data_IF_186666630517
#
_entry.id   IF_186666630517
#
_cell.length_a   1.000
_cell.length_b   1.000
_cell.length_c   1.000
_cell.angle_alpha   90.00
_cell.angle_beta   90.00
_cell.angle_gamma   90.00
#
_symmetry.space_group_name_H-M   'P 1'
#
loop_
_entity.id
_entity.type
_entity.pdbx_description
1 polymer ?
#
# COMPACT_ATOMS: atom_id res chain seq x y z
N UNK A 1 18.00 8.46 0.45
CA UNK A 1 17.60 8.47 1.64
C UNK A 1 15.94 8.33 2.18
N UNK A 2 15.28 8.01 3.12
CA UNK A 2 13.93 7.60 2.87
C UNK A 2 13.28 9.07 3.04
N UNK A 3 12.71 9.26 2.81
CA UNK A 3 11.96 10.75 2.80
C UNK A 3 10.45 10.64 3.35
N UNK A 4 9.74 9.59 2.64
CA UNK A 4 8.71 9.41 2.92
C UNK A 4 8.10 7.67 3.25
N UNK A 5 7.32 7.65 4.27
CA UNK A 5 6.91 6.40 4.28
C UNK A 5 4.86 6.64 3.33
N UNK A 6 5.76 5.85 2.10
CA UNK A 6 4.41 5.25 1.15
C UNK A 6 3.23 4.71 1.76
N UNK A 7 2.07 5.02 2.02
CA UNK A 7 0.93 3.78 2.70
C UNK A 7 0.25 3.36 1.09
N UNK A 8 -0.10 2.66 1.37
CA UNK A 8 -1.01 1.82 -0.12
C UNK A 8 -2.23 0.76 1.28
N UNK A 9 -3.23 1.27 0.52
CA UNK A 9 -4.37 0.60 1.30
C UNK A 9 -4.87 -0.25 0.21
N UNK A 10 -5.40 -1.57 0.23
CA UNK A 10 -5.78 -2.48 -0.67
C UNK A 10 -6.65 -3.19 -0.23
N UNK A 11 -7.31 -3.95 -1.26
CA UNK A 11 -7.92 -5.47 -0.98
C UNK A 11 -6.59 -6.24 -0.70
N UNK A 12 -7.10 -7.36 -0.22
CA UNK A 12 -6.45 -8.41 0.06
C UNK A 12 -6.20 -9.33 -1.22
N UNK A 13 -7.09 -9.34 -2.11
CA UNK A 13 -7.23 -9.93 -3.73
C UNK A 13 -5.77 -8.98 -4.32
N UNK A 14 -5.30 -8.09 -4.08
CA UNK A 14 -4.49 -7.43 -4.88
C UNK A 14 -2.94 -7.61 -4.46
N UNK A 15 -2.96 -8.18 -3.00
CA UNK A 15 -1.97 -7.85 -1.95
C UNK A 15 -0.44 -8.64 -2.24
N UNK A 16 -0.74 -9.86 -3.16
CA UNK A 16 0.25 -10.78 -3.47
C UNK A 16 1.07 -9.65 -4.88
N UNK A 17 -0.05 -9.59 -5.75
CA UNK A 17 0.56 -8.63 -6.99
C UNK A 17 1.71 -7.03 -6.65
N UNK A 18 1.46 -6.55 -5.30
CA UNK A 18 1.77 -5.34 -4.91
C UNK A 18 2.55 -6.02 -4.61
N UNK A 19 3.11 -6.86 -3.62
CA UNK A 19 4.40 -7.40 -2.63
C UNK A 19 5.30 -7.94 -4.30
N UNK A 20 5.09 -8.61 -5.24
CA UNK A 20 5.38 -8.67 -6.21
C UNK A 20 6.16 -7.88 -7.27
N UNK A 21 5.46 -6.74 -7.52
CA UNK A 21 6.06 -5.37 -7.84
C UNK A 21 6.82 -4.62 -7.36
N UNK A 22 6.79 -5.19 -6.00
CA UNK A 22 7.65 -4.34 -4.60
C UNK A 22 9.26 -4.72 -5.03
N UNK A 23 8.74 -6.02 -5.00
CA UNK A 23 10.42 -7.45 -4.56
C UNK A 23 11.10 -7.33 -6.12
N UNK A 24 10.78 -6.88 -7.52
CA UNK A 24 11.03 -7.02 -8.58
C UNK A 24 11.54 -5.49 -9.21
N UNK A 25 11.26 -4.50 -8.04
CA UNK A 25 11.95 -3.00 -8.62
C UNK A 25 13.38 -3.06 -8.12
N UNK A 26 14.19 -2.45 -8.49
CA UNK A 26 15.71 -1.78 -8.70
C UNK A 26 16.07 -0.49 -8.24
N UNK A 27 16.31 -0.01 -7.16
CA UNK A 27 16.67 -0.98 -5.96
C UNK A 27 15.46 -1.39 -5.25
N UNK A 28 14.88 -2.55 -4.99
CA UNK A 28 14.16 -2.98 -3.47
C UNK A 28 13.82 -2.20 -2.69
N UNK A 29 12.71 -1.44 -2.69
CA UNK A 29 12.06 -0.72 -1.84
C UNK A 29 12.11 -1.52 -0.47
N UNK A 30 12.12 -0.96 0.99
CA UNK A 30 11.91 -1.09 2.30
C UNK A 30 10.50 -1.15 2.34
N UNK A 31 9.97 -2.45 2.73
CA UNK A 31 8.13 -2.36 2.92
C UNK A 31 7.89 -3.66 4.06
N UNK A 32 6.70 -3.24 4.79
CA UNK A 32 5.76 -3.79 5.67
C UNK A 32 4.43 -3.75 5.36
N UNK A 33 3.89 -5.01 6.10
CA UNK A 33 2.33 -5.03 5.71
C UNK A 33 1.71 -5.78 6.79
N UNK A 34 0.71 -5.03 6.57
CA UNK A 34 -0.25 -5.57 8.37
C UNK A 34 -1.72 -5.41 7.96
N UNK A 35 -2.50 -6.32 8.30
CA UNK A 35 -4.13 -6.79 8.02
C UNK A 35 -4.76 -5.49 8.76
N UNK A 36 -5.98 -4.82 7.96
CA UNK A 36 -6.49 -3.93 8.65
C UNK A 36 -8.13 -4.22 8.44
N UNK A 37 -8.58 -3.14 9.41
CA UNK A 37 -10.45 -3.82 9.10
C UNK A 37 -10.93 -2.01 8.62
N UNK A 38 -11.44 -1.62 7.69
CA UNK A 38 -11.09 -0.35 6.50
C UNK A 38 -12.79 0.05 6.55
N UNK A 39 -13.23 1.32 6.61
CA UNK A 39 -14.37 1.38 6.09
C UNK A 39 -14.59 2.70 5.10
N UNK A 40 -15.60 2.62 4.43
CA UNK A 40 -15.75 3.91 3.49
C UNK A 40 -14.97 3.35 2.06
N UNK A 41 -14.50 2.57 2.27
CA UNK A 41 -13.32 1.93 0.69
C UNK A 41 -13.79 1.88 -0.20
N UNK A 42 -13.55 1.66 -1.51
CA UNK A 42 -14.06 1.39 -2.62
C UNK A 42 -13.28 0.37 -3.67
N UNK A 43 -12.96 -0.87 -2.45
CA UNK A 43 -12.19 -2.46 -2.89
C UNK A 43 -13.25 -3.48 -3.72
N UNK A 44 -14.46 -3.22 -3.77
CA UNK A 44 -15.30 -3.85 -4.86
C UNK A 44 -16.06 -3.95 -3.66
N UNK A 45 -17.17 -5.40 -4.07
CA UNK A 45 -18.75 -5.49 -3.62
C UNK A 45 -18.01 -6.19 -2.44
N UNK A 46 -18.67 -5.76 -0.95
CA UNK A 46 -18.83 -6.35 0.22
C UNK A 46 -19.03 -7.56 0.35
N UNK A 47 -18.76 -8.75 1.12
CA UNK A 47 -18.94 -9.99 1.37
C UNK A 47 -20.29 -9.55 2.20
N UNK A 48 -21.12 -10.41 2.04
CA UNK A 48 -22.53 -9.97 3.13
C UNK A 48 -21.63 -10.27 4.51
N UNK A 49 -20.77 -10.92 5.19
CA UNK A 49 -20.10 -10.30 6.22
C UNK A 49 -19.95 -8.96 6.61
N UNK A 50 -19.41 -8.40 5.77
CA UNK A 50 -18.78 -7.07 5.43
C UNK A 50 -19.81 -6.24 5.06
N UNK A 51 -20.76 -6.36 4.68
CA UNK A 51 -22.00 -5.47 4.19
C UNK A 51 -22.57 -5.39 5.60
N UNK A 52 -22.75 -6.39 6.94
CA UNK A 52 -23.37 -6.64 8.48
C UNK A 52 -22.44 -5.33 9.10
N UNK A 53 -20.95 -5.85 8.84
CA UNK A 53 -19.93 -5.20 9.73
C UNK A 53 -20.05 -3.87 9.60
N UNK A 54 -20.07 -3.49 8.28
CA UNK A 54 -19.37 -2.16 7.72
C UNK A 54 -18.82 -1.79 7.08
N UNK A 55 -17.99 -3.07 7.02
CA UNK A 55 -16.26 -2.67 7.23
C UNK A 55 -15.89 -4.15 6.16
N UNK A 56 -14.66 -3.56 5.44
CA UNK A 56 -14.06 -4.25 4.55
C UNK A 56 -12.72 -5.05 5.11
N UNK A 57 -12.71 -5.98 5.42
CA UNK A 57 -10.64 -6.02 5.02
C UNK A 57 -10.00 -6.13 4.00
N UNK A 58 -9.11 -5.49 4.50
CA UNK A 58 -8.07 -4.46 3.80
C UNK A 58 -6.48 -5.15 4.62
N UNK A 59 -5.41 -4.61 3.37
CA UNK A 59 -4.20 -4.56 3.95
C UNK A 59 -3.81 -3.61 3.35
N UNK A 60 -2.87 -2.70 4.69
CA UNK A 60 -2.13 -1.79 4.36
C UNK A 60 -0.45 -2.11 4.29
N UNK A 61 0.20 -1.52 2.97
CA UNK A 61 1.05 -2.11 3.00
C UNK A 61 1.99 -0.41 3.08
N UNK A 62 3.06 -0.35 3.85
CA UNK A 62 4.12 0.98 4.47
C UNK A 62 4.99 0.55 3.70
N UNK A 63 5.55 1.47 2.43
CA UNK A 63 7.26 1.50 1.99
C UNK A 63 7.92 2.48 2.57
N UNK A 64 8.89 2.76 3.03
CA UNK A 64 10.51 3.47 2.81
C UNK A 64 10.85 3.76 2.15
N UNK A 65 11.13 5.22 1.01
CA UNK A 65 11.05 5.38 0.16
C UNK A 65 12.05 7.29 -0.15
N UNK A 66 12.82 7.23 -0.94
CA UNK A 66 12.79 8.76 -1.50
C UNK A 66 11.54 9.38 -2.25
N UNK A 67 11.79 11.04 -3.02
CA UNK A 67 10.39 11.21 -3.42
C UNK A 67 10.37 10.43 -4.96
N UNK A 68 11.63 9.95 -5.96
CA UNK A 68 11.94 9.78 -7.15
C UNK A 68 11.49 7.94 -6.66
N UNK A 69 11.48 7.10 -6.04
CA UNK A 69 10.62 6.25 -5.78
C UNK A 69 9.69 5.84 -5.50
N UNK A 70 9.47 6.44 -4.97
CA UNK A 70 7.94 6.53 -4.31
C UNK A 70 6.83 7.43 -5.97
N UNK A 71 7.47 8.28 -6.17
CA UNK A 71 6.35 8.44 -7.69
C UNK A 71 6.81 7.28 -8.82
N UNK A 72 7.61 6.83 -8.68
CA UNK A 72 7.78 5.38 -9.69
C UNK A 72 6.61 4.21 -9.12
N UNK A 73 6.91 4.17 -7.73
CA UNK A 73 5.60 3.12 -6.94
C UNK A 73 4.29 3.77 -7.54
N UNK A 74 4.21 4.78 -7.02
CA UNK A 74 2.79 4.63 -7.45
C UNK A 74 2.35 4.84 -8.59
N UNK A 75 3.04 5.41 -10.07
CA UNK A 75 2.48 5.38 -11.44
C UNK A 75 2.73 3.49 -11.75
N UNK A 76 4.18 2.64 -11.14
CA UNK A 76 3.48 1.44 -11.23
C UNK A 76 2.11 1.05 -10.74
N UNK A 77 2.09 1.14 -9.20
CA UNK A 77 1.01 0.76 -9.00
C UNK A 77 -0.50 1.12 -9.25
N UNK A 78 -0.76 2.59 -10.03
CA UNK A 78 -2.04 3.12 -11.02
C UNK A 78 -2.29 2.00 -12.19
N UNK A 79 -0.94 1.92 -12.92
CA UNK A 79 -1.03 1.38 -14.13
C UNK A 79 -1.36 -0.11 -13.76
N UNK A 80 -0.79 -0.69 -13.08
CA UNK A 80 -1.15 -2.39 -12.95
C UNK A 80 -2.59 -2.53 -12.34
N UNK A 81 -3.16 -1.09 -10.65
CA UNK A 81 -4.06 -1.64 -9.99
C UNK A 81 -5.18 -0.40 -10.30
N UNK A 82 -4.81 0.29 -10.68
CA UNK A 82 -5.95 1.35 -10.37
C UNK A 82 -7.16 1.37 -10.52
N UNK A 83 -7.85 0.25 -10.99
CA UNK A 83 -8.95 0.04 -11.39
C UNK A 83 -9.93 -0.90 -9.91
N UNK A 84 -8.64 -1.13 -9.17
CA UNK A 84 -8.89 -2.10 -7.77
C UNK A 84 -9.74 -0.84 -6.40
N UNK A 85 -9.58 0.16 -7.12
CA UNK A 85 -9.80 1.28 -5.45
C UNK A 85 -9.04 1.38 -4.49
N UNK A 86 -7.72 0.96 -4.13
CA UNK A 86 -6.55 1.82 -4.14
C UNK A 86 -6.45 2.94 -3.69
N UNK A 87 -6.14 2.97 -1.99
CA UNK A 87 -5.49 4.21 -1.62
C UNK A 87 -4.73 3.93 -1.16
N UNK A 88 -3.59 5.72 -1.69
CA UNK A 88 -1.97 5.40 -1.88
C UNK A 88 -2.15 7.05 -0.52
N UNK A 89 -1.15 7.34 -0.24
CA UNK A 89 -0.91 9.04 0.63
C UNK A 89 0.65 8.61 1.73
N UNK A 90 1.24 9.53 1.40
CA UNK A 90 2.69 9.74 1.95
C UNK A 90 2.66 10.88 3.16
N UNK A 91 3.59 9.58 4.14
CA UNK A 91 3.68 10.50 5.38
C UNK A 91 5.37 10.98 5.02
N UNK A 92 5.56 12.12 5.83
CA UNK A 92 7.01 12.52 6.11
C UNK A 92 7.88 11.62 7.16
N UNK A 93 8.82 11.62 6.65
CA UNK A 93 9.67 10.75 7.44
C UNK A 93 11.10 12.12 7.82
N UNK A 94 10.79 12.37 9.30
CA UNK A 94 11.58 13.11 10.02
C UNK A 94 12.97 13.03 10.46
N UNK A 95 12.90 11.87 11.10
CA UNK A 95 14.22 11.37 11.20
C UNK A 95 14.14 9.38 11.50
N UNK A 96 15.02 9.11 11.04
CA UNK A 96 15.49 7.12 11.22
C UNK A 96 16.28 6.94 12.40
N UNK A 97 15.68 6.05 12.93
CA UNK A 97 16.40 5.20 14.00
C UNK A 97 17.25 4.47 13.46
N UNK A 98 18.23 3.47 14.15
CA UNK A 98 19.29 2.86 13.93
C UNK A 98 18.93 1.93 13.13
N UNK A 99 19.35 2.22 11.66
CA UNK A 99 20.19 0.85 10.72
C UNK A 99 21.79 0.53 11.53
N UNK A 100 21.11 -0.96 12.08
CA UNK A 100 22.45 -1.39 12.01
C UNK A 100 22.51 -2.14 10.76
#
# INVERSE_FOLDING_TARGET
MFEFCLTILCSPSVEEGIQDLLLVMEPSPVFVRQTAAAHGVAFGALSQAEQVLGRAAAIEIRVLCGESQAAEIEQKLRSVFGKSGLLMWRTPVLGLGAQQ
#
